data_IF_003342661402
#
_entry.id   IF_003342661402
#
_cell.length_a   1.000
_cell.length_b   1.000
_cell.length_c   1.000
_cell.angle_alpha   90.00
_cell.angle_beta   90.00
_cell.angle_gamma   90.00
#
_symmetry.space_group_name_H-M   'P 1'
#
loop_
_entity.id
_entity.type
_entity.pdbx_description
1 polymer ?
#
# COMPACT_ATOMS: atom_id res chain seq x y z
N UNK A 1 -31.14 -35.37 5.57
CA UNK A 1 -32.72 -35.30 4.75
C UNK A 1 -33.60 -33.91 5.51
N UNK A 2 -34.47 -33.09 4.38
CA UNK A 2 -34.98 -31.89 5.05
C UNK A 2 -36.42 -32.53 5.53
N UNK A 3 -37.03 -31.89 6.62
CA UNK A 3 -37.89 -32.19 7.83
C UNK A 3 -39.10 -32.62 6.86
N UNK A 4 -39.02 -32.11 5.75
CA UNK A 4 -40.11 -32.05 4.83
C UNK A 4 -40.56 -33.74 4.05
N UNK A 5 -39.62 -34.33 3.86
CA UNK A 5 -39.28 -35.57 3.08
C UNK A 5 -39.92 -36.37 4.69
N UNK A 6 -39.45 -36.28 5.89
CA UNK A 6 -39.87 -37.01 6.54
C UNK A 6 -41.35 -37.06 6.78
N UNK A 7 -42.04 -36.26 6.84
CA UNK A 7 -43.36 -35.79 7.23
C UNK A 7 -44.31 -36.47 5.87
N UNK A 8 -43.37 -36.39 4.56
CA UNK A 8 -43.70 -36.65 3.73
C UNK A 8 -44.09 -38.49 3.50
N UNK A 9 -43.22 -39.17 4.01
CA UNK A 9 -42.65 -40.80 4.43
C UNK A 9 -43.62 -40.78 5.16
N UNK A 10 -43.64 -40.36 6.63
CA UNK A 10 -44.65 -40.64 7.53
C UNK A 10 -45.95 -40.87 7.26
N UNK A 11 -46.70 -39.64 6.32
CA UNK A 11 -47.42 -39.86 5.79
C UNK A 11 -47.86 -41.35 4.82
N UNK A 12 -47.32 -41.05 4.37
CA UNK A 12 -47.49 -42.35 2.54
C UNK A 12 -47.51 -43.87 3.74
N UNK A 13 -46.82 -43.81 4.68
CA UNK A 13 -46.45 -45.18 5.28
C UNK A 13 -47.91 -45.20 6.39
N UNK A 14 -48.35 -44.21 6.78
CA UNK A 14 -49.90 -44.43 7.29
C UNK A 14 -51.52 -44.86 6.51
N UNK A 15 -50.67 -43.81 5.14
CA UNK A 15 -51.51 -44.25 3.83
C UNK A 15 -51.88 -45.86 3.53
N UNK A 16 -49.96 -46.47 3.19
CA UNK A 16 -50.08 -47.70 3.16
C UNK A 16 -50.33 -48.76 4.63
N UNK A 17 -50.47 -48.88 5.51
CA UNK A 17 -50.87 -49.34 6.75
C UNK A 17 -52.42 -49.63 6.79
N UNK A 18 -53.14 -48.43 6.37
CA UNK A 18 -54.46 -48.22 6.39
C UNK A 18 -54.90 -49.15 5.05
N UNK A 19 -54.55 -48.96 4.26
CA UNK A 19 -54.85 -49.63 2.92
C UNK A 19 -54.53 -51.32 2.84
N UNK A 20 -53.43 -51.69 3.80
CA UNK A 20 -53.13 -52.89 4.18
C UNK A 20 -53.70 -53.74 5.01
N UNK A 21 -54.65 -52.88 6.35
CA UNK A 21 -55.55 -53.25 7.30
C UNK A 21 -57.13 -53.31 6.44
N UNK A 22 -57.09 -52.69 5.34
CA UNK A 22 -58.40 -52.69 4.31
C UNK A 22 -58.20 -53.92 3.91
N UNK A 23 -57.55 -54.37 3.15
CA UNK A 23 -56.90 -55.36 2.19
C UNK A 23 -57.10 -56.99 3.24
N UNK A 24 -56.52 -56.77 4.49
CA UNK A 24 -56.75 -57.95 5.59
C UNK A 24 -58.32 -58.02 5.88
N UNK A 25 -59.31 -57.32 6.31
CA UNK A 25 -60.27 -57.04 6.29
C UNK A 25 -60.96 -57.88 5.14
N UNK A 26 -60.98 -57.04 4.09
CA UNK A 26 -62.09 -57.76 2.41
C UNK A 26 -61.31 -58.35 2.10
N UNK A 27 -60.15 -59.31 2.10
CA UNK A 27 -59.36 -60.01 1.34
C UNK A 27 -59.24 -61.45 2.04
N UNK A 28 -58.31 -62.59 1.58
CA UNK A 28 -58.47 -63.93 1.57
C UNK A 28 -57.76 -64.30 3.08
N UNK A 29 -57.64 -63.29 4.09
CA UNK A 29 -57.77 -63.50 5.99
C UNK A 29 -58.38 -63.44 6.60
N UNK A 30 -59.60 -62.74 5.75
CA UNK A 30 -61.05 -62.30 6.34
C UNK A 30 -61.05 -61.74 7.57
N UNK A 31 -59.78 -61.27 8.64
CA UNK A 31 -59.83 -60.88 9.68
C UNK A 31 -60.72 -60.32 10.64
N UNK A 32 -61.31 -60.25 11.84
CA UNK A 32 -62.16 -59.43 12.48
C UNK A 32 -61.70 -58.20 12.54
N UNK A 33 -62.34 -57.12 12.14
CA UNK A 33 -62.29 -55.57 12.00
C UNK A 33 -60.68 -54.94 12.78
N UNK A 34 -61.12 -55.27 14.60
CA UNK A 34 -60.33 -54.71 15.67
C UNK A 34 -59.03 -55.46 15.19
N UNK A 35 -58.43 -56.47 14.81
CA UNK A 35 -57.44 -57.38 14.77
C UNK A 35 -56.66 -56.58 13.87
N UNK A 36 -57.25 -56.29 12.49
CA UNK A 36 -56.77 -56.18 11.49
C UNK A 36 -56.42 -54.61 11.51
N UNK A 37 -57.29 -53.97 12.31
CA UNK A 37 -56.78 -52.43 12.77
C UNK A 37 -55.07 -51.96 13.63
N UNK A 38 -55.47 -53.24 14.50
CA UNK A 38 -54.29 -53.60 15.50
C UNK A 38 -53.14 -53.78 14.86
N UNK A 39 -53.41 -54.77 13.76
CA UNK A 39 -52.27 -55.56 12.83
C UNK A 39 -51.57 -54.46 11.99
N UNK A 40 -52.47 -53.45 11.58
CA UNK A 40 -52.00 -52.17 11.08
C UNK A 40 -51.29 -51.32 11.37
N UNK A 41 -51.60 -51.30 12.68
CA UNK A 41 -51.19 -49.91 13.67
C UNK A 41 -49.84 -49.91 13.98
N UNK A 42 -49.48 -51.71 14.22
CA UNK A 42 -48.31 -52.38 14.28
C UNK A 42 -47.85 -52.15 13.44
N UNK A 43 -47.82 -52.19 12.39
CA UNK A 43 -47.20 -52.20 10.55
C UNK A 43 -46.44 -51.04 10.60
N UNK A 44 -47.24 -49.96 10.89
CA UNK A 44 -47.08 -48.80 10.65
C UNK A 44 -46.32 -48.11 11.74
N UNK A 45 -46.23 -48.06 13.11
CA UNK A 45 -45.28 -48.24 13.68
C UNK A 45 -43.85 -48.83 13.75
N UNK A 46 -43.77 -50.42 13.19
CA UNK A 46 -42.37 -50.52 12.83
C UNK A 46 -42.08 -49.96 11.49
N UNK A 47 -42.66 -49.83 10.95
CA UNK A 47 -42.14 -49.31 9.39
C UNK A 47 -41.56 -47.73 10.25
N UNK A 48 -42.28 -47.07 10.83
CA UNK A 48 -42.15 -45.49 11.24
C UNK A 48 -41.04 -45.65 12.11
N UNK A 49 -40.82 -46.65 12.86
CA UNK A 49 -39.30 -46.94 13.76
C UNK A 49 -38.40 -47.18 12.82
N UNK A 50 -38.38 -48.00 11.52
CA UNK A 50 -37.36 -48.67 10.88
C UNK A 50 -36.43 -47.53 10.07
N UNK A 51 -37.80 -46.73 9.35
CA UNK A 51 -37.42 -45.18 8.98
C UNK A 51 -35.96 -44.32 9.74
N UNK A 52 -37.20 -43.98 10.70
CA UNK A 52 -36.32 -43.35 11.76
C UNK A 52 -34.88 -43.61 12.01
N UNK A 53 -34.76 -45.04 12.23
CA UNK A 53 -33.34 -45.56 12.48
C UNK A 53 -32.52 -45.68 11.62
N UNK A 54 -32.89 -45.49 10.45
CA UNK A 54 -32.46 -45.87 9.00
C UNK A 54 -31.81 -44.36 8.36
N UNK A 55 -32.79 -43.08 8.76
CA UNK A 55 -32.02 -41.90 8.14
C UNK A 55 -31.41 -41.16 9.84
N UNK A 56 -31.70 -41.49 11.01
CA UNK A 56 -30.82 -41.28 12.12
C UNK A 56 -29.20 -42.21 12.12
N UNK A 57 -29.19 -43.31 10.97
CA UNK A 57 -27.98 -43.84 11.08
C UNK A 57 -27.00 -43.07 9.72
N UNK A 58 -27.96 -43.04 8.86
CA UNK A 58 -27.75 -42.08 8.23
C UNK A 58 -26.67 -40.35 8.23
N UNK A 59 -27.84 -40.23 8.95
CA UNK A 59 -27.13 -38.51 9.91
C UNK A 59 -25.50 -38.39 10.25
N UNK A 60 -25.48 -40.12 11.29
CA UNK A 60 -24.68 -40.05 12.04
C UNK A 60 -23.40 -40.55 11.10
N UNK A 61 -23.32 -41.29 10.28
CA UNK A 61 -22.41 -41.85 9.48
C UNK A 61 -22.15 -40.31 8.28
N UNK A 62 -22.46 -39.68 8.22
CA UNK A 62 -22.34 -38.32 7.69
C UNK A 62 -21.78 -37.23 8.74
N UNK A 63 -22.15 -37.51 10.11
CA UNK A 63 -21.41 -36.74 10.90
C UNK A 63 -20.05 -37.08 11.41
N UNK A 64 -19.80 -38.24 11.26
CA UNK A 64 -18.79 -38.85 11.50
C UNK A 64 -17.35 -39.05 10.36
N UNK A 65 -18.33 -38.85 9.20
CA UNK A 65 -17.09 -38.70 7.64
C UNK A 65 -16.77 -37.04 8.24
N UNK A 66 -17.54 -36.42 8.10
CA UNK A 66 -17.26 -34.94 8.53
C UNK A 66 -16.23 -34.64 9.68
N UNK A 67 -16.32 -35.73 10.72
CA UNK A 67 -15.48 -35.42 12.28
C UNK A 67 -14.18 -36.01 11.49
N UNK A 68 -13.99 -36.90 11.17
CA UNK A 68 -12.79 -37.60 10.14
C UNK A 68 -11.82 -36.53 9.07
N UNK A 69 -12.49 -35.70 8.51
CA UNK A 69 -12.69 -34.92 7.54
C UNK A 69 -11.68 -33.78 8.17
N UNK A 70 -12.30 -33.15 9.54
CA UNK A 70 -12.04 -32.10 10.56
C UNK A 70 -10.03 -32.41 10.68
N UNK A 71 -10.84 -33.87 11.70
CA UNK A 71 -9.73 -34.26 12.41
C UNK A 71 -8.28 -34.18 11.54
N UNK A 72 -8.33 -34.83 9.80
CA UNK A 72 -7.01 -34.85 8.95
C UNK A 72 -6.98 -33.11 8.80
N UNK A 73 -7.71 -32.39 8.56
CA UNK A 73 -6.91 -31.25 8.06
C UNK A 73 -6.33 -30.09 9.15
N UNK A 74 -6.75 -30.72 10.89
CA UNK A 74 -6.09 -30.17 11.96
C UNK A 74 -4.69 -31.13 12.03
N UNK A 75 -4.97 -32.01 11.70
CA UNK A 75 -3.69 -32.75 11.98
C UNK A 75 -2.49 -32.01 10.47
N UNK A 76 -2.91 -32.05 9.13
CA UNK A 76 -2.05 -31.63 8.60
C UNK A 76 -1.22 -29.94 8.84
N UNK A 77 -2.31 -29.61 9.54
CA UNK A 77 -2.78 -27.49 9.50
C UNK A 77 -1.50 -27.61 11.02
N UNK A 78 -1.09 -28.66 11.59
CA UNK A 78 -0.57 -28.66 13.02
C UNK A 78 0.97 -29.26 12.42
N UNK A 79 1.24 -30.32 11.58
CA UNK A 79 2.21 -30.76 10.83
C UNK A 79 3.09 -29.49 9.74
N UNK A 80 1.92 -28.57 9.44
CA UNK A 80 2.37 -27.57 8.85
C UNK A 80 2.88 -26.39 9.68
N UNK A 81 2.50 -26.43 11.07
CA UNK A 81 2.92 -25.40 12.07
C UNK A 81 4.54 -25.82 12.59
N UNK A 82 4.19 -27.00 12.49
CA UNK A 82 5.32 -27.92 13.15
C UNK A 82 6.41 -27.50 11.86
N UNK A 83 6.23 -27.86 10.87
CA UNK A 83 7.41 -27.70 9.77
C UNK A 83 8.14 -26.12 9.36
N UNK A 84 7.23 -25.32 10.18
CA UNK A 84 7.24 -23.86 9.56
C UNK A 84 8.45 -23.32 10.88
N UNK A 85 8.01 -23.98 12.04
CA UNK A 85 8.63 -23.84 13.57
C UNK A 85 10.00 -24.60 13.33
N UNK A 86 10.11 -25.65 12.33
CA UNK A 86 11.37 -26.32 12.51
C UNK A 86 12.54 -25.46 11.67
N UNK A 87 11.77 -24.55 10.58
CA UNK A 87 12.41 -23.66 9.34
C UNK A 87 12.68 -22.31 10.23
N UNK A 88 12.24 -21.92 11.07
CA UNK A 88 12.20 -20.84 12.25
C UNK A 88 13.66 -20.95 12.56
N UNK A 89 13.66 -22.35 13.12
CA UNK A 89 14.57 -22.70 13.99
C UNK A 89 15.63 -23.14 13.06
N UNK A 90 15.83 -23.61 12.12
CA UNK A 90 17.13 -23.83 10.96
C UNK A 90 17.17 -22.34 10.76
N UNK A 91 16.32 -21.57 10.37
CA UNK A 91 16.50 -20.07 10.03
C UNK A 91 17.14 -18.91 11.41
N UNK A 92 17.20 -19.62 12.86
CA UNK A 92 17.35 -18.98 13.71
C UNK A 92 18.81 -19.75 14.47
N UNK A 93 19.49 -21.16 14.03
CA UNK A 93 20.36 -21.19 13.82
C UNK A 93 21.44 -21.55 12.70
N UNK A 94 20.58 -20.57 11.62
CA UNK A 94 21.63 -20.97 10.17
C UNK A 94 22.20 -18.92 10.78
N UNK A 95 21.46 -18.03 11.11
CA UNK A 95 21.88 -17.03 11.86
C UNK A 95 22.79 -17.07 12.66
N UNK A 96 22.88 -17.99 13.93
CA UNK A 96 23.48 -18.54 15.29
C UNK A 96 24.92 -19.00 15.10
N UNK A 97 25.11 -19.68 14.20
CA UNK A 97 26.35 -21.01 13.18
C UNK A 97 26.94 -19.52 12.53
N UNK A 98 26.57 -19.63 12.08
CA UNK A 98 27.92 -17.77 12.07
C UNK A 98 28.37 -17.60 10.17
N UNK A 99 27.65 -17.32 9.17
CA UNK A 99 28.17 -17.02 8.24
C UNK A 99 27.75 -15.13 7.75
N UNK A 100 28.60 -14.56 8.37
CA UNK A 100 28.41 -13.36 9.08
C UNK A 100 29.61 -12.74 7.80
N UNK A 101 29.62 -13.07 6.84
CA UNK A 101 30.10 -12.35 5.42
C UNK A 101 29.61 -11.88 4.66
N UNK A 102 28.12 -12.36 4.39
CA UNK A 102 27.26 -11.63 3.44
C UNK A 102 26.01 -10.69 4.58
N UNK A 103 26.71 -9.99 5.64
CA UNK A 103 26.00 -9.08 6.36
C UNK A 103 26.65 -8.45 6.62
N UNK A 104 27.49 -8.30 6.72
CA UNK A 104 28.04 -6.89 7.05
C UNK A 104 28.02 -5.79 5.93
N UNK A 105 27.38 -5.90 4.94
CA UNK A 105 26.88 -4.93 4.23
C UNK A 105 25.75 -4.33 4.85
N UNK A 106 24.41 -5.61 5.40
CA UNK A 106 23.38 -5.51 5.93
C UNK A 106 23.28 -5.29 7.43
N UNK A 107 23.72 -5.30 7.95
CA UNK A 107 24.63 -4.76 9.27
C UNK A 107 24.95 -3.75 9.45
N UNK A 108 26.05 -3.57 8.50
CA UNK A 108 26.79 -2.33 7.73
C UNK A 108 25.65 -1.02 7.75
N UNK A 109 24.57 -1.32 6.69
CA UNK A 109 23.47 -0.79 6.20
C UNK A 109 23.20 -0.14 7.71
N UNK A 110 22.43 -1.30 8.42
CA UNK A 110 21.55 -0.62 9.90
C UNK A 110 22.26 -0.45 11.03
N UNK A 111 24.04 -0.05 10.68
CA UNK A 111 24.71 0.62 11.38
C UNK A 111 24.89 1.62 10.73
N UNK A 112 25.21 2.02 9.88
CA UNK A 112 25.54 3.28 8.82
C UNK A 112 23.81 3.89 8.96
N UNK A 113 22.56 3.44 8.93
CA UNK A 113 21.01 4.13 9.27
C UNK A 113 21.32 4.53 10.99
N UNK A 114 21.91 2.85 11.90
CA UNK A 114 21.47 3.48 13.24
C UNK A 114 22.54 4.70 13.63
N UNK A 115 24.00 4.34 13.21
CA UNK A 115 24.89 5.40 13.43
C UNK A 115 24.46 7.33 12.87
N UNK A 116 24.17 7.17 11.30
CA UNK A 116 22.88 8.43 11.25
C UNK A 116 21.77 8.70 12.13
N UNK A 117 20.83 7.66 12.83
CA UNK A 117 19.76 8.11 13.90
C UNK A 117 20.59 8.27 14.75
N UNK A 118 21.27 7.53 15.71
CA UNK A 118 21.87 7.94 16.87
C UNK A 118 22.94 8.85 17.06
N UNK A 119 23.63 9.35 16.02
CA UNK A 119 24.67 10.67 15.86
C UNK A 119 23.42 12.06 15.90
N UNK A 120 22.03 11.52 15.65
CA UNK A 120 20.78 12.79 15.33
C UNK A 120 20.25 12.52 16.19
N UNK A 121 19.96 11.49 17.13
CA UNK A 121 19.05 11.68 18.71
C UNK A 121 20.37 12.01 19.52
N UNK A 122 21.15 12.10 19.54
CA UNK A 122 22.09 12.83 20.84
C UNK A 122 23.07 13.84 20.50
N UNK A 123 22.46 14.69 20.77
CA UNK A 123 22.61 15.90 21.49
C UNK A 123 23.39 17.00 20.53
N UNK A 124 23.20 18.47 20.05
CA UNK A 124 23.67 19.23 19.97
C UNK A 124 24.98 19.12 19.71
N UNK A 125 25.42 19.00 18.47
CA UNK A 125 27.30 19.96 18.16
C UNK A 125 26.80 20.29 16.78
N UNK A 126 27.04 21.28 16.47
CA UNK A 126 27.00 22.51 15.52
C UNK A 126 28.16 21.86 14.53
N UNK A 127 27.47 21.66 13.27
CA UNK A 127 28.80 20.97 12.03
C UNK A 127 28.99 22.70 11.97
N UNK A 128 30.50 23.09 11.89
CA UNK A 128 30.64 24.09 11.76
C UNK A 128 30.98 24.30 10.59
N UNK A 129 29.83 24.82 9.73
CA UNK A 129 29.65 25.35 8.63
C UNK A 129 31.25 26.31 8.98
N UNK A 130 31.80 26.43 8.00
CA UNK A 130 32.92 27.52 7.74
C UNK A 130 32.41 28.77 6.45
N UNK A 131 32.10 29.93 7.17
CA UNK A 131 31.37 30.87 6.68
C UNK A 131 32.57 31.39 6.16
N UNK A 132 32.96 31.14 5.19
CA UNK A 132 33.70 31.43 4.08
C UNK A 132 32.79 31.18 2.62
N UNK A 133 31.20 31.38 2.47
CA UNK A 133 31.40 31.93 0.17
C UNK A 133 30.13 32.42 0.78
N UNK A 134 30.20 33.69 -0.29
CA UNK A 134 28.90 34.41 -0.76
C UNK A 134 28.03 33.62 -1.09
N UNK A 135 26.82 33.76 -0.49
CA UNK A 135 25.63 33.23 -0.82
C UNK A 135 24.65 33.20 -2.16
N UNK A 136 24.50 32.02 -3.02
CA UNK A 136 24.18 31.89 -4.45
C UNK A 136 22.57 31.60 -4.32
N UNK A 137 21.92 32.51 -4.96
CA UNK A 137 20.54 32.54 -4.90
C UNK A 137 19.95 30.65 -5.09
N UNK A 138 18.60 29.99 -4.22
CA UNK A 138 18.57 28.20 -4.68
C UNK A 138 18.59 28.17 -6.11
N UNK A 139 17.92 29.11 -7.48
CA UNK A 139 18.19 29.03 -8.56
C UNK A 139 19.21 28.50 -9.26
N UNK A 140 20.55 29.23 -8.37
CA UNK A 140 21.50 28.88 -8.70
C UNK A 140 22.90 28.07 -8.08
N UNK A 141 21.92 27.26 -7.16
CA UNK A 141 22.29 25.76 -6.46
C UNK A 141 22.02 24.97 -6.92
N UNK A 142 21.13 24.68 -8.14
CA UNK A 142 21.05 23.79 -8.83
C UNK A 142 21.93 23.46 -9.92
N UNK A 143 22.69 22.74 -9.97
CA UNK A 143 23.04 22.52 -11.10
C UNK A 143 22.73 21.98 -12.37
N UNK A 144 22.88 22.79 -13.13
CA UNK A 144 22.82 22.73 -14.77
C UNK A 144 23.37 21.40 -15.58
N UNK A 145 24.27 20.85 -14.92
CA UNK A 145 24.41 19.37 -15.74
C UNK A 145 23.61 18.23 -15.52
N UNK A 146 23.20 17.62 -16.19
CA UNK A 146 22.23 16.22 -16.26
C UNK A 146 23.40 15.60 -16.07
N UNK A 147 23.52 14.73 -14.74
CA UNK A 147 24.41 13.62 -15.46
C UNK A 147 24.03 12.54 -15.80
N UNK A 148 24.91 11.62 -16.28
CA UNK A 148 24.37 10.72 -17.48
C UNK A 148 23.56 9.72 -16.95
N UNK A 149 22.45 9.92 -17.26
CA UNK A 149 21.05 8.72 -16.67
C UNK A 149 21.73 6.95 -17.45
N UNK A 150 21.95 6.07 -16.83
CA UNK A 150 22.22 4.57 -17.02
C UNK A 150 21.22 4.35 -17.75
N UNK A 151 21.03 3.48 -18.99
CA UNK A 151 20.97 2.98 -20.10
C UNK A 151 19.43 2.07 -19.60
N UNK A 152 18.52 1.73 -20.00
CA UNK A 152 16.95 1.28 -19.50
C UNK A 152 17.61 -0.39 -19.67
N UNK A 153 18.72 -1.31 -19.98
CA UNK A 153 18.94 -2.31 -20.43
C UNK A 153 19.62 -2.97 -19.55
N UNK A 154 19.89 -2.72 -18.26
CA UNK A 154 20.69 -3.23 -17.16
C UNK A 154 19.74 -4.08 -16.62
N UNK A 155 20.10 -5.37 -16.15
CA UNK A 155 19.60 -6.39 -15.79
C UNK A 155 19.05 -6.10 -14.16
N UNK A 156 18.06 -6.84 -13.74
CA UNK A 156 17.88 -6.44 -12.52
C UNK A 156 18.97 -6.51 -11.33
N UNK A 157 19.49 -8.01 -11.59
CA UNK A 157 21.27 -7.72 -10.66
C UNK A 157 21.99 -6.61 -10.42
N UNK A 158 22.15 -5.89 -11.86
CA UNK A 158 22.93 -4.57 -12.09
C UNK A 158 22.41 -3.87 -11.27
N UNK A 159 21.07 -3.42 -11.33
CA UNK A 159 20.47 -2.71 -11.19
C UNK A 159 20.69 -2.48 -9.33
N UNK A 160 20.49 -3.95 -8.78
CA UNK A 160 20.48 -3.94 -6.98
C UNK A 160 21.94 -3.69 -6.68
N UNK A 161 22.76 -4.32 -7.80
CA UNK A 161 24.32 -4.19 -6.95
C UNK A 161 24.46 -2.69 -7.00
N UNK A 162 23.99 -1.59 -8.49
CA UNK A 162 24.38 -0.35 -7.65
C UNK A 162 23.80 0.40 -6.69
N UNK A 163 21.62 0.12 -6.45
CA UNK A 163 21.82 0.47 -5.62
C UNK A 163 22.03 0.39 -3.79
N UNK A 164 22.51 -1.17 -3.87
CA UNK A 164 23.05 -1.68 -2.54
C UNK A 164 24.36 -0.67 -2.18
N UNK A 165 25.39 -0.79 -3.26
CA UNK A 165 26.83 -0.14 -3.64
C UNK A 165 26.56 1.56 -2.99
N UNK A 166 25.32 2.21 -3.62
CA UNK A 166 25.24 3.48 -3.91
C UNK A 166 24.91 3.67 -2.16
N UNK A 167 24.04 2.85 -1.52
CA UNK A 167 23.38 3.17 -0.27
C UNK A 167 24.43 3.14 0.65
N UNK A 168 25.36 2.29 0.82
CA UNK A 168 26.67 1.89 1.72
C UNK A 168 27.25 2.99 1.30
N UNK A 169 27.73 3.88 0.51
CA UNK A 169 28.81 4.63 0.17
C UNK A 169 27.81 5.86 0.42
N UNK A 170 26.71 6.16 0.58
CA UNK A 170 26.25 7.45 0.56
C UNK A 170 25.86 8.52 -0.56
N UNK A 171 26.07 7.75 -2.01
CA UNK A 171 25.81 8.07 -3.09
C UNK A 171 24.45 8.13 -3.70
N UNK A 172 23.42 8.45 -2.65
CA UNK A 172 22.20 9.20 -2.99
C UNK A 172 22.10 11.00 -3.16
N UNK A 173 21.75 10.87 -3.98
CA UNK A 173 21.53 12.47 -4.53
C UNK A 173 20.47 12.64 -4.47
N UNK A 174 19.77 14.24 -3.79
CA UNK A 174 18.33 14.85 -4.33
C UNK A 174 18.42 15.54 -5.46
N UNK A 175 17.43 15.10 -6.12
CA UNK A 175 17.14 15.88 -7.41
C UNK A 175 16.47 16.93 -7.11
N UNK A 176 15.50 17.76 -7.99
CA UNK A 176 14.93 18.75 -7.74
C UNK A 176 13.84 18.71 -8.32
N UNK A 177 12.44 18.87 -8.49
CA UNK A 177 11.83 19.31 -10.19
C UNK A 177 10.73 20.19 -9.72
N UNK A 178 10.58 21.12 -10.18
CA UNK A 178 9.81 22.81 -10.19
C UNK A 178 8.47 22.11 -10.63
N UNK A 179 7.22 22.69 -9.70
CA UNK A 179 6.13 22.48 -9.78
C UNK A 179 5.91 24.24 -10.00
N UNK A 180 5.00 24.51 -10.47
CA UNK A 180 4.60 25.56 -11.36
C UNK A 180 3.90 26.09 -10.79
N UNK A 181 3.19 27.41 -11.13
CA UNK A 181 1.91 28.37 -10.86
C UNK A 181 1.91 28.70 -12.24
N UNK A 182 0.58 28.32 -12.73
CA UNK A 182 -0.08 28.75 -14.42
C UNK A 182 -0.55 30.17 -14.03
N UNK A 183 -0.84 31.20 -15.07
CA UNK A 183 0.43 30.86 -16.52
C UNK A 183 1.72 31.27 -15.79
N UNK A 184 1.99 31.93 -14.94
CA UNK A 184 3.37 32.88 -14.59
C UNK A 184 4.43 31.86 -14.74
N UNK A 185 4.43 30.59 -14.79
CA UNK A 185 5.32 29.92 -14.23
C UNK A 185 6.50 29.70 -13.45
N UNK A 186 5.73 30.90 -12.40
CA UNK A 186 6.56 30.62 -10.93
C UNK A 186 6.65 29.46 -10.23
N UNK A 187 7.83 29.02 -10.22
CA UNK A 187 7.92 28.27 -9.44
C UNK A 187 7.68 27.98 -7.95
N UNK A 188 6.30 27.35 -7.17
CA UNK A 188 5.91 27.32 -6.33
C UNK A 188 6.34 26.01 -5.05
N UNK A 189 6.50 24.48 -6.09
CA UNK A 189 6.74 24.15 -5.12
C UNK A 189 8.35 23.11 -5.87
N UNK A 190 8.94 22.37 -4.98
CA UNK A 190 9.52 21.53 -5.55
C UNK A 190 9.43 20.09 -5.18
N UNK A 191 9.29 18.93 -6.22
CA UNK A 191 9.33 17.48 -5.81
C UNK A 191 10.52 16.85 -6.11
N UNK A 192 10.85 16.47 -4.45
CA UNK A 192 12.47 15.86 -4.38
C UNK A 192 12.48 14.00 -5.12
N UNK A 193 13.53 14.37 -6.04
CA UNK A 193 13.52 13.11 -5.94
C UNK A 193 14.62 12.19 -5.70
N UNK A 194 15.23 11.12 -5.34
CA UNK A 194 16.43 10.54 -5.18
C UNK A 194 16.92 9.61 -6.71
N UNK A 195 17.93 10.05 -7.20
CA UNK A 195 18.97 9.33 -7.92
C UNK A 195 20.10 8.69 -6.98
N UNK A 196 20.41 7.49 -7.33
CA UNK A 196 21.23 6.69 -6.90
C UNK A 196 22.94 7.17 -8.58
N UNK A 197 23.79 7.37 -7.31
CA UNK A 197 25.16 7.64 -8.61
C UNK A 197 26.01 6.33 -8.51
N UNK A 198 26.21 6.18 -9.82
CA UNK A 198 27.27 4.96 -9.70
C UNK A 198 28.97 5.63 -9.98
N UNK A 199 29.44 3.76 -9.73
CA UNK A 199 31.34 4.53 -9.72
C UNK A 199 31.76 5.86 -10.62
N UNK A 200 31.17 5.44 -11.56
CA UNK A 200 31.83 6.40 -12.68
C UNK A 200 30.72 7.92 -12.92
N UNK A 201 30.00 7.95 -12.09
CA UNK A 201 29.26 9.36 -11.66
C UNK A 201 28.18 9.10 -12.29
N UNK A 202 27.68 8.76 -13.16
CA UNK A 202 26.06 8.32 -14.17
C UNK A 202 25.56 8.05 -12.68
N UNK A 203 23.96 8.38 -13.41
CA UNK A 203 22.46 7.94 -11.81
C UNK A 203 21.78 7.04 -12.53
N UNK A 204 21.29 6.29 -11.73
CA UNK A 204 20.08 5.75 -11.45
C UNK A 204 19.08 5.92 -11.48
N UNK A 205 17.58 6.03 -12.39
CA UNK A 205 16.56 7.20 -11.82
C UNK A 205 15.38 6.21 -11.28
N UNK A 206 14.18 6.58 -10.03
CA UNK A 206 13.78 5.90 -9.51
C UNK A 206 12.84 4.99 -10.53
N UNK A 207 12.69 5.67 -12.01
CA UNK A 207 11.60 4.38 -12.92
C UNK A 207 12.84 3.39 -12.99
N UNK A 208 13.65 2.99 -12.97
CA UNK A 208 14.67 2.33 -13.05
C UNK A 208 14.86 1.03 -12.38
N UNK A 209 15.36 1.42 -10.52
CA UNK A 209 15.06 0.97 -9.23
C UNK A 209 14.11 0.63 -8.49
N UNK A 210 12.97 1.26 -9.03
CA UNK A 210 11.84 1.23 -7.18
C UNK A 210 11.22 -0.10 -7.87
N UNK A 211 10.82 -0.68 -8.64
CA UNK A 211 10.64 -1.88 -8.73
C UNK A 211 11.67 -3.15 -7.70
N UNK A 212 12.75 -2.75 -8.05
CA UNK A 212 13.84 -3.54 -7.37
C UNK A 212 13.83 -3.51 -6.26
N UNK A 213 13.84 -2.24 -6.17
CA UNK A 213 14.30 -1.93 -4.41
C UNK A 213 13.45 -2.25 -3.71
N UNK A 214 11.76 -1.95 -4.42
CA UNK A 214 10.65 -2.74 -3.02
C UNK A 214 10.67 -4.32 -3.08
N UNK A 215 10.69 -4.74 -4.08
CA UNK A 215 10.85 -6.39 -3.93
C UNK A 215 11.95 -6.85 -2.71
N UNK A 216 13.21 -6.29 -3.01
CA UNK A 216 14.11 -6.59 -1.87
C UNK A 216 14.35 -5.51 -0.57
N UNK A 217 13.22 -4.93 -0.43
CA UNK A 217 12.97 -4.23 1.10
C UNK A 217 13.80 -3.32 0.87
N UNK A 218 14.91 -2.53 -0.14
CA UNK A 218 15.74 -1.34 -0.03
C UNK A 218 15.15 -0.23 -0.65
N UNK A 219 13.54 0.13 -0.49
CA UNK A 219 13.04 1.48 -0.72
C UNK A 219 12.64 2.07 0.48
N UNK A 220 12.24 1.24 2.05
CA UNK A 220 12.24 2.30 2.95
C UNK A 220 13.68 3.04 3.26
N UNK A 221 14.73 2.71 3.08
CA UNK A 221 15.83 2.73 3.39
C UNK A 221 16.16 4.12 2.33
N UNK A 222 15.71 3.92 1.01
CA UNK A 222 16.10 5.07 -0.46
C UNK A 222 14.97 6.34 0.36
N UNK A 223 13.61 5.79 0.78
CA UNK A 223 13.02 6.99 0.87
C UNK A 223 13.47 7.97 2.36
N UNK A 224 13.86 6.86 3.48
CA UNK A 224 14.58 7.76 4.78
C UNK A 224 15.97 8.73 4.21
N UNK A 225 16.53 8.33 3.42
CA UNK A 225 18.11 8.83 2.95
C UNK A 225 17.75 10.07 2.25
N UNK A 226 16.56 9.76 1.40
CA UNK A 226 15.79 11.26 0.84
C UNK A 226 15.15 12.69 1.56
N UNK A 227 14.30 11.77 2.41
CA UNK A 227 13.54 12.42 3.34
C UNK A 227 14.77 13.63 3.93
N UNK A 228 15.92 12.73 4.72
CA UNK A 228 16.65 13.47 5.84
C UNK A 228 17.27 14.47 5.25
N UNK A 229 17.88 14.31 3.35
CA UNK A 229 18.54 15.24 2.27
C UNK A 229 17.14 15.90 2.48
N UNK A 230 16.11 16.18 2.30
CA UNK A 230 14.76 16.59 1.98
C UNK A 230 14.96 17.70 3.32
N UNK A 231 15.08 17.18 4.34
CA UNK A 231 15.20 17.78 5.63
C UNK A 231 16.07 18.57 5.71
N UNK A 232 17.31 18.37 5.40
CA UNK A 232 18.54 19.55 5.59
C UNK A 232 18.48 20.52 4.56
N UNK A 233 18.11 20.01 3.46
CA UNK A 233 17.86 20.94 2.27
C UNK A 233 16.84 22.13 2.82
N UNK A 234 15.59 21.39 3.19
CA UNK A 234 14.52 23.04 3.65
C UNK A 234 15.26 23.55 4.84
N UNK A 235 15.42 22.88 5.55
CA UNK A 235 16.47 23.81 6.61
C UNK A 235 17.15 25.34 6.39
N UNK A 236 18.29 24.93 5.31
CA UNK A 236 19.23 25.58 4.72
C UNK A 236 18.21 26.73 3.59
N UNK A 237 17.15 26.56 3.02
CA UNK A 237 16.27 27.19 2.13
C UNK A 237 15.55 28.28 3.03
N UNK A 238 14.74 27.66 3.96
CA UNK A 238 14.17 28.44 5.51
C UNK A 238 14.96 29.51 5.76
N UNK A 239 15.90 29.28 5.69
CA UNK A 239 17.17 30.89 6.24
C UNK A 239 17.18 31.69 5.31
N UNK A 240 17.26 30.99 4.10
CA UNK A 240 17.16 32.37 2.66
C UNK A 240 15.55 32.93 2.44
N UNK A 241 14.81 32.74 3.20
CA UNK A 241 13.28 33.25 3.76
C UNK A 241 12.49 33.13 1.87
N UNK A 242 13.16 31.91 1.15
CA UNK A 242 12.63 31.57 0.17
C UNK A 242 11.02 30.90 0.75
N UNK A 243 9.74 31.29 0.40
CA UNK A 243 8.58 30.60 -0.19
C UNK A 243 8.53 29.89 -1.26
N UNK A 244 8.99 28.84 -0.88
CA UNK A 244 8.45 27.43 -1.51
C UNK A 244 8.69 26.80 -0.82
N UNK A 245 7.75 25.83 -1.40
CA UNK A 245 7.29 23.81 -0.37
C UNK A 245 8.12 22.84 -0.71
N UNK A 246 7.78 21.97 -0.66
CA UNK A 246 8.77 20.58 -1.25
C UNK A 246 7.67 19.14 -1.02
N UNK A 247 7.55 18.74 -1.88
CA UNK A 247 7.02 17.67 -2.30
C UNK A 247 7.99 16.49 -1.53
N UNK A 248 7.76 15.33 -0.53
CA UNK A 248 8.61 14.17 -0.60
C UNK A 248 7.97 12.85 -0.87
N UNK A 249 8.44 11.77 -1.38
CA UNK A 249 7.97 10.76 -0.96
C UNK A 249 7.79 10.16 -0.04
N UNK A 250 6.91 9.32 0.47
CA UNK A 250 6.61 8.26 1.67
C UNK A 250 5.95 7.41 1.42
N UNK A 251 6.34 6.06 1.25
CA UNK A 251 5.97 4.90 0.64
C UNK A 251 4.92 4.06 1.96
N UNK A 252 3.78 3.50 1.71
CA UNK A 252 3.45 2.38 2.86
C UNK A 252 4.00 1.47 3.70
N UNK A 253 5.36 1.32 2.49
CA UNK A 253 6.06 0.33 3.21
C UNK A 253 7.11 0.91 4.96
N UNK A 254 7.43 1.88 4.92
CA UNK A 254 7.85 2.79 5.37
C UNK A 254 6.61 2.95 6.99
N UNK A 255 5.28 3.64 6.65
CA UNK A 255 4.24 3.24 7.24
C UNK A 255 4.04 2.31 8.40
N UNK A 256 4.39 1.09 7.79
CA UNK A 256 3.53 -0.01 8.15
C UNK A 256 4.73 -0.67 8.93
N UNK A 257 5.74 0.26 9.11
CA UNK A 257 6.88 -0.87 10.30
C UNK A 257 6.60 -0.12 11.31
N UNK A 258 6.30 -1.02 12.30
CA UNK A 258 6.16 -0.39 13.76
C UNK A 258 6.85 -0.20 14.57
N UNK A 259 8.46 -0.79 14.18
CA UNK A 259 9.22 -0.09 14.86
C UNK A 259 10.13 1.43 14.25
N UNK A 260 9.95 1.62 12.87
CA UNK A 260 10.01 3.01 12.48
C UNK A 260 9.35 4.06 12.30
N UNK A 261 8.19 3.69 12.18
CA UNK A 261 7.50 4.91 12.29
C UNK A 261 6.68 5.88 13.31
N UNK A 262 6.86 5.19 14.53
CA UNK A 262 6.78 5.93 15.52
C UNK A 262 8.39 6.84 15.96
N UNK A 263 8.97 6.33 15.63
CA UNK A 263 10.47 7.39 15.66
C UNK A 263 10.24 8.55 14.48
N UNK A 264 10.01 8.27 13.09
CA UNK A 264 9.58 9.63 12.11
C UNK A 264 8.67 9.93 13.03
N UNK A 265 7.46 10.08 13.37
CA UNK A 265 6.68 10.55 13.97
C UNK A 265 7.08 11.98 15.07
N UNK A 266 7.97 10.95 15.82
CA UNK A 266 8.74 11.69 16.83
C UNK A 266 9.58 12.65 16.05
N UNK A 267 10.39 12.12 15.34
CA UNK A 267 11.33 13.34 14.43
C UNK A 267 10.75 14.29 14.19
N UNK A 268 9.72 14.19 13.19
CA UNK A 268 8.41 15.07 12.65
C UNK A 268 8.07 16.00 13.47
N UNK A 269 7.78 15.70 14.88
CA UNK A 269 7.23 15.98 16.03
C UNK A 269 8.13 17.81 16.19
N UNK A 270 9.46 16.75 16.45
CA UNK A 270 10.71 17.64 16.79
C UNK A 270 10.73 18.86 15.69
N UNK A 271 10.40 18.30 14.53
CA UNK A 271 10.41 19.50 13.15
C UNK A 271 9.37 20.12 12.78
N UNK A 272 8.06 20.40 13.46
CA UNK A 272 7.04 20.73 13.33
C UNK A 272 7.22 21.74 12.45
N UNK A 273 7.86 22.83 12.78
CA UNK A 273 8.11 24.51 11.74
C UNK A 273 8.50 23.69 10.02
N UNK A 274 8.79 22.41 9.73
CA UNK A 274 8.95 22.18 8.57
C UNK A 274 7.36 21.95 7.37
N UNK A 275 6.65 21.96 8.62
CA UNK A 275 5.37 21.35 7.85
C UNK A 275 4.72 22.68 7.20
N UNK A 276 5.41 24.07 7.21
CA UNK A 276 4.60 24.99 6.16
C UNK A 276 5.42 24.87 5.03
N UNK A 277 6.53 24.04 4.94
CA UNK A 277 7.30 23.60 3.66
C UNK A 277 7.26 22.29 3.21
N UNK A 278 7.47 21.58 3.35
CA UNK A 278 7.41 20.19 3.22
C UNK A 278 5.93 19.43 3.55
N UNK A 279 5.88 18.83 2.52
CA UNK A 279 4.16 18.72 1.90
C UNK A 279 4.65 16.44 1.91
N UNK A 280 4.54 15.51 2.38
CA UNK A 280 4.64 14.27 1.76
C UNK A 280 3.79 13.64 0.69
N UNK A 281 4.46 13.10 0.00
CA UNK A 281 3.82 12.18 -1.56
C UNK A 281 3.28 11.05 -0.85
N UNK A 282 2.05 10.23 -1.18
CA UNK A 282 1.95 9.02 -1.75
C UNK A 282 1.20 8.70 -2.44
N UNK A 283 1.20 7.28 -3.69
CA UNK A 283 0.77 6.84 -4.15
C UNK A 283 -0.57 6.89 -3.66
N UNK A 284 -1.67 6.58 -4.95
CA UNK A 284 -2.88 6.24 -4.88
C UNK A 284 -3.08 5.23 -3.88
N UNK A 285 -2.12 3.57 -3.98
CA UNK A 285 -2.25 2.40 -3.71
C UNK A 285 -1.90 2.47 -1.89
N UNK A 286 -0.73 3.66 -1.87
CA UNK A 286 -0.90 3.63 -0.27
C UNK A 286 -1.58 4.39 0.29
N UNK A 287 -2.41 4.90 0.12
CA UNK A 287 -3.25 6.32 0.44
C UNK A 287 -4.65 5.44 0.79
N UNK A 288 -4.88 4.01 -0.09
CA UNK A 288 -6.42 2.70 0.15
C UNK A 288 -5.70 2.20 1.17
N UNK A 289 -4.67 1.55 1.60
CA UNK A 289 -4.23 1.09 2.52
C UNK A 289 -4.47 1.35 3.79
N UNK A 290 -5.75 0.65 4.36
CA UNK A 290 -6.22 1.43 5.77
C UNK A 290 -5.12 1.40 6.91
N UNK A 291 -4.15 0.67 7.07
CA UNK A 291 -2.99 0.72 7.81
C UNK A 291 -2.53 1.90 8.00
N UNK A 292 -2.46 2.68 6.87
CA UNK A 292 -1.91 4.04 7.18
C UNK A 292 -3.06 5.44 7.69
N UNK A 293 -3.84 5.36 7.28
CA UNK A 293 -4.10 5.74 8.33
C UNK A 293 -4.77 6.54 9.76
N UNK A 294 -4.20 5.94 10.93
CA UNK A 294 -4.09 6.35 11.71
C UNK A 294 -2.53 7.26 11.87
N UNK A 295 -1.57 6.98 11.28
CA UNK A 295 -0.19 7.51 11.15
C UNK A 295 -0.36 8.68 10.50
N UNK A 296 -1.18 8.83 9.37
CA UNK A 296 -1.40 10.43 8.70
C UNK A 296 -1.93 11.13 9.54
N UNK A 297 -3.25 10.93 10.23
CA UNK A 297 -3.93 11.65 11.09
C UNK A 297 -2.71 12.48 12.09
N UNK A 298 -1.85 11.61 12.93
CA UNK A 298 -1.11 11.88 13.76
C UNK A 298 0.00 13.21 12.85
N UNK A 299 0.45 12.88 12.00
CA UNK A 299 1.30 13.85 11.41
C UNK A 299 0.98 14.95 10.68
N UNK A 300 -0.75 14.82 10.30
CA UNK A 300 -1.76 16.13 10.28
C UNK A 300 -1.43 16.93 11.40
N UNK A 301 -1.82 16.23 12.73
CA UNK A 301 -2.09 16.79 13.80
C UNK A 301 -0.98 17.78 14.18
N UNK A 302 -0.03 17.61 13.80
CA UNK A 302 1.36 18.45 13.65
C UNK A 302 1.10 19.04 12.66
N UNK A 303 0.61 19.30 11.66
CA UNK A 303 0.74 20.24 10.78
C UNK A 303 1.12 20.09 9.27
N UNK A 304 1.59 18.70 9.21
CA UNK A 304 2.18 18.57 7.60
C UNK A 304 0.48 17.83 6.67
N UNK A 305 0.90 17.91 5.87
CA UNK A 305 -0.05 17.98 4.64
C UNK A 305 0.18 16.83 3.67
N UNK A 306 -0.56 16.72 2.77
CA UNK A 306 -0.02 15.19 2.15
C UNK A 306 -0.53 15.84 0.66
N UNK A 307 0.13 14.94 -0.32
CA UNK A 307 0.21 14.85 -1.71
C UNK A 307 -0.49 13.53 -2.19
N UNK A 308 -1.35 13.32 -2.71
CA UNK A 308 -1.84 12.23 -3.69
C UNK A 308 -1.45 11.77 -5.15
N UNK A 309 -0.56 11.35 -5.58
CA UNK A 309 0.20 10.97 -6.77
C UNK A 309 -0.27 9.33 -7.33
N UNK A 310 0.37 9.37 -8.61
CA UNK A 310 0.48 7.62 -9.28
C UNK A 310 -1.17 7.17 -9.67
N UNK A 311 -2.06 8.82 -9.90
CA UNK A 311 -3.68 7.98 -10.06
C UNK A 311 -3.67 7.21 -11.17
N UNK A 312 -4.62 6.13 -10.91
CA UNK A 312 -4.88 5.32 -11.85
C UNK A 312 -6.36 5.50 -11.90
N UNK A 313 -7.20 5.68 -11.10
CA UNK A 313 -8.33 6.20 -10.77
C UNK A 313 -8.82 7.71 -10.38
N UNK A 314 -9.50 8.13 -10.90
CA UNK A 314 -10.07 9.00 -10.49
C UNK A 314 -11.02 9.24 -9.63
N UNK A 315 -12.08 7.95 -9.48
CA UNK A 315 -12.89 7.55 -8.56
C UNK A 315 -12.07 7.12 -6.69
N UNK A 316 -11.97 8.64 -6.30
CA UNK A 316 -11.06 8.74 -5.29
C UNK A 316 -12.20 9.30 -4.16
N UNK A 317 -11.90 9.01 -2.78
CA UNK A 317 -13.05 9.59 -1.96
C UNK A 317 -12.04 10.57 -1.28
N UNK A 318 -12.05 12.33 -1.89
CA UNK A 318 -11.88 13.25 -2.05
C UNK A 318 -12.25 13.81 -0.63
N UNK A 319 -13.53 13.75 -0.09
CA UNK A 319 -13.76 14.40 1.21
C UNK A 319 -12.93 13.30 2.23
N UNK A 320 -13.05 12.22 2.69
CA UNK A 320 -12.05 11.48 3.20
C UNK A 320 -10.68 11.98 3.06
N UNK A 321 -10.02 12.11 1.73
CA UNK A 321 -8.66 12.40 2.10
C UNK A 321 -8.11 13.98 2.78
N UNK A 322 -9.05 15.07 2.33
CA UNK A 322 -9.29 16.11 2.80
C UNK A 322 -9.15 16.57 4.70
N UNK A 323 -9.80 15.38 5.23
CA UNK A 323 -10.19 14.81 6.90
C UNK A 323 -8.44 14.10 6.78
N UNK A 324 -8.13 13.29 6.25
CA UNK A 324 -6.49 12.91 6.30
C UNK A 324 -5.48 14.12 6.12
N UNK A 325 -5.32 15.14 6.25
CA UNK A 325 -4.74 16.05 5.69
C UNK A 325 -4.26 16.43 4.05
N UNK A 326 -4.59 15.95 3.38
CA UNK A 326 -4.64 15.89 1.81
C UNK A 326 -4.70 17.04 1.29
N UNK A 327 -4.38 17.92 0.71
CA UNK A 327 -4.31 19.38 0.51
C UNK A 327 -3.49 19.35 -1.33
N UNK A 328 -3.21 18.30 -1.32
CA UNK A 328 -3.05 18.12 -3.11
C UNK A 328 -3.24 17.22 -3.69
N UNK A 329 -3.33 17.18 -4.86
CA UNK A 329 -3.60 15.48 -6.01
C UNK A 329 -3.05 15.91 -7.29
N UNK A 330 -2.10 15.07 -7.60
CA UNK A 330 -1.58 14.87 -8.47
C UNK A 330 -1.72 13.90 -9.57
N UNK A 331 -1.91 14.48 -10.98
CA UNK A 331 -2.46 13.28 -12.17
C UNK A 331 -2.13 13.87 -13.25
N UNK A 332 -1.56 12.89 -14.10
CA UNK A 332 -0.86 12.69 -15.35
C UNK A 332 -1.74 13.92 -16.38
N UNK A 333 -0.93 14.66 -16.94
CA UNK A 333 -1.73 15.74 -17.90
C UNK A 333 -2.59 14.88 -19.09
N UNK A 334 -1.94 13.41 -19.37
CA UNK A 334 -1.97 12.61 -20.36
C UNK A 334 -3.87 12.22 -19.96
N UNK A 335 -4.15 12.02 -18.89
CA UNK A 335 -5.58 11.57 -18.05
C UNK A 335 -6.09 12.63 -17.98
N UNK A 336 -5.49 13.72 -17.80
CA UNK A 336 -6.35 14.94 -17.62
C UNK A 336 -6.99 15.70 -19.01
N UNK A 337 -6.64 15.48 -20.18
CA UNK A 337 -6.96 15.74 -21.24
C UNK A 337 -7.38 14.61 -22.04
N UNK A 338 -7.34 13.65 -21.72
CA UNK A 338 -7.88 12.54 -22.58
C UNK A 338 -9.33 12.73 -22.71
N UNK A 339 -10.02 11.89 -23.76
CA UNK A 339 -11.56 12.01 -24.09
C UNK A 339 -12.32 11.37 -23.03
N UNK A 340 -13.14 12.00 -22.27
CA UNK A 340 -14.26 11.52 -20.79
C UNK A 340 -14.32 10.50 -21.39
N UNK A 341 -14.89 9.76 -23.04
CA UNK A 341 -15.20 8.66 -23.17
C UNK A 341 -14.30 7.27 -23.34
N UNK A 342 -12.89 7.43 -23.03
CA UNK A 342 -11.54 6.62 -22.58
C UNK A 342 -11.63 6.74 -21.19
N UNK A 343 -11.64 7.40 -20.54
CA UNK A 343 -11.16 7.47 -19.04
C UNK A 343 -12.15 6.26 -18.19
N UNK A 344 -12.26 5.62 -17.80
CA UNK A 344 -12.84 4.70 -17.00
C UNK A 344 -13.07 5.70 -15.36
N UNK A 345 -13.80 6.88 -15.89
CA UNK A 345 -14.07 7.64 -14.67
C UNK A 345 -15.53 8.03 -14.81
N UNK A 346 -16.33 7.81 -13.56
CA UNK A 346 -17.70 8.16 -13.70
C UNK A 346 -17.81 9.66 -13.17
N UNK A 347 -17.00 10.45 -13.40
CA UNK A 347 -16.90 11.96 -13.46
C UNK A 347 -15.94 12.73 -14.08
N UNK A 348 -17.05 13.97 -14.62
CA UNK A 348 -16.24 14.71 -15.32
C UNK A 348 -14.24 15.41 -14.98
N UNK A 349 -13.84 15.89 -15.69
CA UNK A 349 -12.69 16.51 -15.08
C UNK A 349 -12.55 17.76 -14.69
N UNK A 350 -13.86 18.34 -15.27
CA UNK A 350 -14.21 19.99 -14.61
C UNK A 350 -15.00 19.78 -13.39
N UNK A 351 -15.94 18.45 -13.45
CA UNK A 351 -16.50 18.09 -12.10
C UNK A 351 -15.58 17.71 -10.55
N UNK A 352 -14.76 16.80 -11.17
CA UNK A 352 -13.65 16.41 -10.73
C UNK A 352 -12.74 18.08 -9.82
N UNK A 353 -12.28 18.84 -10.70
CA UNK A 353 -11.50 19.86 -10.53
C UNK A 353 -12.68 21.05 -9.26
N UNK A 354 -13.68 21.09 -9.38
CA UNK A 354 -15.18 21.77 -8.41
C UNK A 354 -14.70 20.96 -6.89
N UNK A 355 -14.86 19.59 -7.46
CA UNK A 355 -15.04 19.15 -6.11
C UNK A 355 -14.07 18.80 -4.91
N UNK A 356 -12.62 19.17 -5.66
CA UNK A 356 -11.22 19.03 -4.84
C UNK A 356 -11.15 20.11 -4.19
N UNK A 357 -11.71 21.50 -5.29
CA UNK A 357 -11.38 22.77 -4.36
C UNK A 357 -12.44 23.16 -3.49
N UNK A 358 -13.84 22.52 -3.68
CA UNK A 358 -14.71 21.98 -2.53
C UNK A 358 -14.33 21.59 -1.56
N UNK A 359 -13.24 20.54 -1.14
CA UNK A 359 -12.88 20.05 -0.14
C UNK A 359 -11.14 20.60 0.16
N UNK A 360 -10.60 21.83 -0.48
CA UNK A 360 -9.32 22.52 -0.14
C UNK A 360 -8.12 21.85 -0.78
N UNK A 361 -8.70 20.83 -1.90
CA UNK A 361 -7.66 19.74 -2.61
C UNK A 361 -6.68 20.71 -3.75
N UNK A 362 -5.90 21.16 -3.97
CA UNK A 362 -5.57 21.72 -5.22
C UNK A 362 -5.13 20.27 -6.06
N UNK A 363 -5.34 20.74 -7.29
CA UNK A 363 -5.09 18.96 -8.21
C UNK A 363 -3.77 20.47 -9.31
N UNK A 364 -2.89 19.24 -9.09
CA UNK A 364 -1.81 19.56 -9.89
C UNK A 364 -1.24 18.88 -11.28
N UNK A 365 -1.35 19.05 -12.54
CA UNK A 365 -0.77 18.40 -13.49
C UNK A 365 0.33 18.11 -13.60
N UNK A 366 0.61 16.87 -14.08
CA UNK A 366 1.84 16.12 -13.88
C UNK A 366 2.35 15.96 -15.40
N UNK A 367 3.83 15.76 -15.84
CA UNK A 367 4.24 15.45 -17.18
C UNK A 367 3.37 16.10 -18.05
N UNK A 368 3.50 17.40 -18.31
CA UNK A 368 3.38 18.66 -18.90
C UNK A 368 4.54 18.61 -19.96
N UNK A 369 4.96 18.18 -20.65
CA UNK A 369 5.72 18.15 -21.86
C UNK A 369 5.45 19.62 -23.17
N UNK A 370 4.10 19.66 -23.39
CA UNK A 370 4.25 20.40 -24.41
C UNK A 370 3.09 22.26 -24.22
N UNK A 371 3.23 22.87 -24.78
CA UNK A 371 2.78 24.62 -24.55
C UNK A 371 1.63 24.00 -25.01
N UNK A 372 1.03 22.96 -25.78
CA UNK A 372 -0.86 22.50 -26.41
C UNK A 372 -1.33 22.21 -24.55
N UNK A 373 -0.88 21.41 -24.17
CA UNK A 373 -0.91 21.13 -22.49
C UNK A 373 -1.43 22.21 -21.91
N UNK A 374 -0.50 23.12 -21.99
CA UNK A 374 -0.36 24.03 -21.12
C UNK A 374 -1.48 25.04 -21.29
N UNK A 375 -1.89 25.23 -22.70
CA UNK A 375 -3.32 25.79 -23.27
C UNK A 375 -4.22 24.89 -22.83
N UNK A 376 -4.50 24.06 -22.85
CA UNK A 376 -5.92 22.89 -22.32
C UNK A 376 -5.90 23.02 -21.15
N UNK A 377 -4.96 22.99 -20.31
CA UNK A 377 -4.87 22.69 -19.10
C UNK A 377 -5.03 23.83 -18.60
N UNK A 378 -5.23 25.08 -19.15
CA UNK A 378 -5.32 26.49 -18.37
C UNK A 378 -6.94 26.60 -18.94
N UNK A 379 -7.61 26.47 -19.97
CA UNK A 379 -8.49 26.19 -20.37
C UNK A 379 -9.76 25.43 -19.71
N UNK A 380 -9.10 24.12 -18.88
CA UNK A 380 -9.64 23.54 -17.71
C UNK A 380 -9.18 24.14 -15.95
N UNK A 381 -8.83 25.26 -16.44
CA UNK A 381 -8.19 26.61 -15.12
C UNK A 381 -7.62 25.92 -14.37
N UNK A 382 -6.73 25.06 -14.53
CA UNK A 382 -5.53 24.05 -14.05
C UNK A 382 -4.64 25.65 -13.10
N UNK A 383 -3.96 25.46 -11.99
CA UNK A 383 -3.54 26.37 -11.36
C UNK A 383 -1.93 25.90 -11.26
N UNK A 384 -1.80 24.85 -11.13
CA UNK A 384 -0.32 24.20 -10.80
C UNK A 384 -0.46 23.22 -11.70
N UNK A 385 0.77 22.89 -12.39
CA UNK A 385 1.68 21.99 -13.15
C UNK A 385 2.97 21.65 -13.27
N UNK A 386 3.68 20.52 -13.46
CA UNK A 386 4.61 20.01 -13.47
C UNK A 386 5.06 19.24 -14.57
N UNK A 387 6.13 18.95 -15.31
CA UNK A 387 6.66 18.79 -16.37
C UNK A 387 7.81 18.98 -17.07
N UNK A 388 8.74 18.04 -17.92
CA UNK A 388 9.78 18.35 -18.40
C UNK A 388 9.66 19.54 -19.35
N UNK A 389 8.81 20.51 -19.83
CA UNK A 389 8.36 21.73 -20.28
C UNK A 389 8.62 22.82 -19.04
N UNK A 390 8.68 22.66 -17.87
CA UNK A 390 9.02 23.28 -17.11
C UNK A 390 9.98 23.39 -16.85
N UNK A 391 10.82 22.28 -16.05
CA UNK A 391 12.23 21.76 -15.77
C UNK A 391 11.76 20.34 -15.50
N UNK A 392 13.46 19.62 -16.03
CA UNK A 392 13.45 18.36 -15.84
C UNK A 392 13.88 18.75 -14.28
N UNK A 393 14.14 17.20 -13.62
CA UNK A 393 14.60 16.79 -12.16
C UNK A 393 16.16 17.50 -12.48
N UNK A 394 16.75 18.53 -11.49
CA UNK A 394 17.88 19.03 -11.54
C UNK A 394 18.82 19.16 -9.99
N UNK A 395 19.61 18.03 -9.95
CA UNK A 395 20.41 18.02 -8.31
C UNK A 395 20.56 19.09 -7.70
N UNK A 396 20.21 19.07 -6.59
CA UNK A 396 20.19 20.06 -5.13
C UNK A 396 21.51 20.01 -4.94
N UNK A 397 22.83 21.12 -5.40
CA UNK A 397 23.91 21.08 -4.70
C UNK A 397 23.84 21.37 -3.31
N UNK A 398 24.82 20.63 -2.34
CA UNK A 398 25.33 20.89 -1.04
C UNK A 398 26.42 21.90 -1.81
N UNK A 399 26.05 23.05 -0.82
CA UNK A 399 27.59 24.23 -0.85
C UNK A 399 28.64 23.30 -0.44
N UNK A 400 29.81 23.20 -1.49
CA UNK A 400 30.87 22.61 -1.35
C UNK A 400 31.63 22.94 0.51
#
# INVERSE_FOLDING_TARGET
MTPTIHAIGLILYAVGAVAAGLWLVQGALALPPILAATSAGCLFVFVALAHESFVRRGDRDDILDELDGLQRTNAELTARLEEATSEIERIKKAVADGDWKAHEEVVGEMRVLQGLLHRFAGKEAPIAVQADDELEPLRDRIDRRIPEVLPDTLSNKEILGIVQKGLQENRVDVYLQPVVVLPQRKTRFYEAFSRIRNEEGSVIVPEQYLSIAAQTGLLATIDNLLLFRCVQLIRRVQNDQLDVGFFCNLSSHNMSNANFFPQFVDFMQHNAQLASSLKFELSQDDVVNAGVTPYLRRLAAIGFRFSMGKISSLNVDYVGLAQRGFRFMKVDAGILLSDPHQIDSPIHIEDLKVALKKSDIDLIAEEVESEQQVIDLLDLGLELAQGYLFGEPRLSRDAA
#
